data_IF_718827285528
#
_entry.id   IF_718827285528
#
_cell.length_a   1.000
_cell.length_b   1.000
_cell.length_c   1.000
_cell.angle_alpha   90.00
_cell.angle_beta   90.00
_cell.angle_gamma   90.00
#
_symmetry.space_group_name_H-M   'P 1'
#
loop_
_entity.id
_entity.type
_entity.pdbx_description
1 polymer ?
#
# COMPACT_ATOMS: atom_id res chain seq x y z
N UNK A 1 4.34 18.32 10.78
CA UNK A 1 5.47 17.34 10.74
C UNK A 1 4.76 16.15 9.97
N UNK A 2 5.79 15.48 8.70
CA UNK A 2 5.11 14.45 8.32
C UNK A 2 5.19 13.06 9.42
N UNK A 3 4.08 12.44 8.76
CA UNK A 3 3.96 11.20 9.90
C UNK A 3 4.32 9.76 9.03
N UNK A 4 5.25 10.06 7.90
CA UNK A 4 5.73 8.87 7.26
C UNK A 4 5.08 7.75 7.12
N UNK A 5 3.72 8.18 6.85
CA UNK A 5 2.78 6.92 6.38
C UNK A 5 2.68 6.99 4.34
N UNK A 6 1.65 8.13 4.49
CA UNK A 6 0.76 7.99 2.72
C UNK A 6 0.57 9.74 2.66
N UNK A 7 1.51 10.40 3.13
CA UNK A 7 1.13 11.83 2.57
C UNK A 7 1.68 11.87 1.44
N UNK A 8 2.47 11.77 0.18
CA UNK A 8 2.56 11.68 -0.76
C UNK A 8 1.38 10.95 -1.84
N UNK A 9 0.55 10.09 -1.38
CA UNK A 9 -0.75 9.94 -2.19
C UNK A 9 -1.67 10.90 -1.71
N UNK A 10 -1.54 10.91 -0.54
CA UNK A 10 -2.56 12.26 0.10
C UNK A 10 -2.42 13.31 -0.80
N UNK A 11 -1.13 13.83 -0.52
CA UNK A 11 -0.82 15.18 -1.55
C UNK A 11 -0.95 14.92 -3.11
N UNK A 12 -0.98 13.99 -3.87
CA UNK A 12 -1.25 13.70 -4.89
C UNK A 12 -2.88 13.58 -5.64
N UNK A 13 -3.60 12.93 -4.12
CA UNK A 13 -5.29 13.11 -4.57
C UNK A 13 -5.42 15.05 -4.55
N UNK A 14 -4.53 15.69 -3.59
CA UNK A 14 -5.15 16.93 -3.65
C UNK A 14 -4.88 17.65 -4.80
N UNK A 15 -3.81 17.83 -5.35
CA UNK A 15 -3.26 18.17 -6.60
C UNK A 15 -4.17 17.86 -7.70
N UNK A 16 -4.29 16.13 -7.98
CA UNK A 16 -5.40 16.12 -9.33
C UNK A 16 -6.71 17.13 -9.06
N UNK A 17 -7.07 17.02 -7.58
CA UNK A 17 -8.40 17.55 -7.51
C UNK A 17 -8.52 18.68 -8.00
N UNK A 18 -7.22 19.82 -7.35
CA UNK A 18 -7.02 21.54 -7.85
C UNK A 18 -6.97 21.36 -8.91
N UNK A 19 -5.91 20.69 -9.76
CA UNK A 19 -5.94 20.80 -11.57
C UNK A 19 -6.10 18.88 -12.02
N UNK A 20 -8.28 19.20 -13.12
CA UNK A 20 -7.86 18.61 -13.36
C UNK A 20 -7.32 17.92 -15.29
N UNK A 21 -6.53 16.76 -15.04
CA UNK A 21 -6.21 16.31 -16.09
C UNK A 21 -4.24 16.12 -15.75
N UNK A 22 -4.10 16.77 -14.58
CA UNK A 22 -2.13 16.21 -14.43
C UNK A 22 -2.33 15.13 -14.04
N UNK A 23 -1.42 14.75 -14.92
CA UNK A 23 -0.55 13.84 -14.57
C UNK A 23 0.49 13.43 -13.26
N UNK A 24 0.60 12.33 -12.35
CA UNK A 24 1.13 11.94 -11.24
C UNK A 24 1.65 11.07 -11.79
N UNK A 25 3.30 10.42 -11.35
CA UNK A 25 3.47 9.83 -10.94
C UNK A 25 4.58 9.55 -9.69
N UNK A 26 4.15 8.98 -8.98
CA UNK A 26 4.55 8.34 -7.39
C UNK A 26 6.27 7.36 -7.36
N UNK A 27 6.92 7.71 -6.85
CA UNK A 27 8.13 7.11 -6.71
C UNK A 27 8.16 6.50 -5.06
N UNK A 28 7.67 4.96 -5.05
CA UNK A 28 7.62 4.79 -3.78
C UNK A 28 8.80 4.16 -3.25
N UNK A 29 9.13 3.32 -2.10
CA UNK A 29 9.96 2.62 -1.45
C UNK A 29 9.19 1.43 -0.81
N UNK A 30 7.84 1.50 -0.75
CA UNK A 30 7.06 0.52 -0.49
C UNK A 30 6.09 -0.01 -1.14
N UNK A 31 6.23 -1.36 -1.41
CA UNK A 31 5.77 -2.81 -2.62
C UNK A 31 4.53 -3.07 -1.76
N UNK A 32 3.85 -2.11 -0.83
CA UNK A 32 2.63 -2.98 -0.15
C UNK A 32 1.86 -2.23 -1.15
N UNK A 33 0.81 -3.38 -2.11
CA UNK A 33 -0.42 -2.36 -3.21
C UNK A 33 -1.58 -1.96 -2.33
N UNK A 34 -1.42 -1.75 -1.55
CA UNK A 34 -2.26 -0.78 -0.61
C UNK A 34 -2.46 0.66 -0.98
N UNK A 35 -1.11 1.17 -0.96
CA UNK A 35 -0.77 2.42 -1.48
C UNK A 35 -0.61 2.87 -2.89
N UNK A 36 -1.07 1.66 -3.71
CA UNK A 36 -1.22 1.79 -5.62
C UNK A 36 -2.95 1.90 -5.62
N UNK A 37 -3.43 0.87 -4.70
CA UNK A 37 -4.67 1.25 -4.60
C UNK A 37 -5.66 2.52 -4.63
N UNK A 38 -4.55 3.16 -2.95
CA UNK A 38 -4.96 4.27 -3.09
C UNK A 38 -5.09 5.30 -4.02
N UNK A 39 -3.58 5.25 -4.78
CA UNK A 39 -3.79 6.48 -5.47
C UNK A 39 -4.16 6.36 -6.82
N UNK A 40 -4.86 5.16 -6.79
CA UNK A 40 -5.86 4.54 -7.87
C UNK A 40 -7.20 4.73 -7.96
N UNK A 41 -7.96 5.08 -6.75
CA UNK A 41 -9.37 4.74 -6.43
C UNK A 41 -9.96 6.16 -6.99
N UNK A 42 -9.20 7.02 -7.54
CA UNK A 42 -10.34 8.01 -8.05
C UNK A 42 -10.18 8.09 -9.27
N UNK A 43 -9.54 6.95 -9.59
CA UNK A 43 -9.15 6.85 -11.52
C UNK A 43 -8.11 6.42 -11.76
N UNK A 44 -7.46 5.84 -12.65
CA UNK A 44 -5.77 5.30 -12.93
C UNK A 44 -5.69 6.06 -14.16
N UNK A 45 -6.74 6.83 -14.72
CA UNK A 45 -5.82 7.80 -16.15
C UNK A 45 -5.18 8.58 -15.26
N UNK A 46 -3.65 8.80 -16.00
CA UNK A 46 -2.84 9.83 -16.10
C UNK A 46 -2.13 9.78 -14.34
N UNK A 47 -2.56 8.25 -13.91
CA UNK A 47 -1.51 7.93 -13.00
C UNK A 47 -0.43 6.73 -12.93
N UNK A 48 0.67 6.78 -12.56
CA UNK A 48 1.67 5.73 -12.36
C UNK A 48 2.01 5.83 -10.69
N UNK A 49 2.37 4.25 -10.56
CA UNK A 49 3.24 4.03 -9.01
C UNK A 49 4.04 3.17 -9.53
N UNK A 50 5.61 3.70 -8.89
CA UNK A 50 6.57 2.54 -9.28
C UNK A 50 7.40 2.85 -8.39
N UNK A 51 7.99 1.40 -8.21
CA UNK A 51 9.06 1.45 -7.06
C UNK A 51 10.73 2.29 -7.53
N UNK A 52 11.39 2.48 -6.30
CA UNK A 52 12.40 3.07 -6.11
C UNK A 52 13.65 2.68 -6.63
N UNK A 53 13.73 1.19 -6.32
CA UNK A 53 14.58 0.11 -6.71
C UNK A 53 14.70 -0.07 -8.26
N UNK A 54 13.51 -0.11 -9.01
CA UNK A 54 13.07 -0.97 -10.60
C UNK A 54 13.76 0.58 -11.13
N UNK A 55 13.18 1.74 -10.75
CA UNK A 55 13.59 3.24 -11.42
C UNK A 55 14.86 3.60 -11.49
N UNK A 56 15.88 3.13 -11.07
CA UNK A 56 17.24 2.58 -11.25
C UNK A 56 18.25 2.05 -12.16
N UNK A 57 17.47 1.11 -13.11
CA UNK A 57 17.63 0.36 -13.98
C UNK A 57 17.03 1.75 -14.97
N UNK A 58 17.33 1.34 -15.90
CA UNK A 58 17.35 1.99 -17.38
C UNK A 58 16.16 3.43 -17.65
N UNK A 59 15.09 2.99 -18.48
CA UNK A 59 14.15 3.99 -18.83
C UNK A 59 13.08 4.34 -18.22
N UNK A 60 12.59 3.43 -17.27
CA UNK A 60 11.15 3.25 -16.66
C UNK A 60 10.69 3.85 -16.46
N UNK A 61 11.12 5.23 -15.79
CA UNK A 61 10.65 5.90 -15.07
C UNK A 61 10.28 7.48 -16.45
N UNK A 62 11.16 8.00 -17.42
CA UNK A 62 10.99 8.36 -18.30
C UNK A 62 9.77 7.91 -19.36
N UNK A 63 9.47 6.69 -19.54
CA UNK A 63 8.28 6.08 -20.21
C UNK A 63 7.25 6.60 -19.47
N UNK A 64 7.09 6.40 -18.05
CA UNK A 64 5.80 6.14 -17.00
C UNK A 64 5.40 7.49 -17.35
N UNK A 65 6.25 8.82 -17.24
CA UNK A 65 6.23 9.96 -17.73
C UNK A 65 5.48 10.29 -18.95
N UNK A 66 5.86 9.83 -19.76
CA UNK A 66 5.29 9.95 -20.96
C UNK A 66 3.94 8.93 -21.15
N UNK A 67 3.67 8.35 -20.75
CA UNK A 67 2.68 7.51 -20.62
C UNK A 67 1.24 8.04 -19.92
N UNK A 68 1.97 8.50 -18.65
CA UNK A 68 0.80 9.72 -17.34
C UNK A 68 0.11 10.52 -18.17
N UNK A 69 1.36 11.57 -19.24
CA UNK A 69 1.42 13.13 -19.92
C UNK A 69 0.39 12.37 -21.34
N UNK A 70 0.26 11.08 -21.61
CA UNK A 70 -0.86 11.06 -22.26
C UNK A 70 -1.77 10.45 -22.33
N UNK A 71 -2.36 10.60 -20.72
CA UNK A 71 -3.26 10.11 -20.11
C UNK A 71 -3.43 8.27 -19.73
N UNK A 72 -2.28 7.62 -20.03
CA UNK A 72 -2.60 6.54 -19.47
C UNK A 72 -1.76 6.12 -18.16
N UNK A 73 -1.54 4.73 -17.59
CA UNK A 73 -1.25 4.35 -15.87
C UNK A 73 -0.05 3.61 -16.24
N UNK A 74 0.78 3.55 -15.26
CA UNK A 74 1.45 2.45 -15.29
C UNK A 74 2.09 2.28 -13.83
N UNK A 75 1.83 0.49 -13.43
CA UNK A 75 2.29 0.23 -11.98
C UNK A 75 3.53 -0.64 -12.43
N UNK A 76 3.88 -0.61 -11.31
CA UNK A 76 5.34 -1.50 -11.18
C UNK A 76 5.07 -3.21 -11.24
N UNK A 77 5.73 -4.27 -12.11
CA UNK A 77 5.43 -5.10 -12.12
C UNK A 77 5.38 -6.21 -10.20
N UNK A 78 5.77 -5.55 -9.89
CA UNK A 78 6.03 -6.17 -8.05
C UNK A 78 4.51 -5.69 -7.58
N UNK A 79 3.63 -4.35 -7.57
CA UNK A 79 2.67 -4.40 -7.71
C UNK A 79 1.98 -4.90 -7.83
N UNK A 80 1.23 -5.55 -9.31
CA UNK A 80 0.82 -5.95 -9.71
C UNK A 80 0.47 -7.25 -9.32
N UNK A 81 1.56 -7.82 -9.39
CA UNK A 81 2.02 -9.18 -8.61
C UNK A 81 1.07 -9.34 -6.75
N UNK A 82 1.69 -8.43 -6.09
CA UNK A 82 0.49 -7.98 -4.86
C UNK A 82 -1.05 -7.95 -5.09
N UNK A 83 -1.21 -7.19 -6.01
CA UNK A 83 -2.69 -7.01 -6.53
C UNK A 83 -2.98 -8.70 -7.14
N UNK A 84 -2.41 -8.84 -7.71
CA UNK A 84 -3.29 -10.48 -8.08
C UNK A 84 -2.66 -11.92 -7.02
N UNK A 85 -2.07 -11.33 -6.10
CA UNK A 85 -2.52 -12.27 -5.14
C UNK A 85 -3.85 -12.46 -4.95
N UNK A 86 -4.49 -13.26 -4.30
CA UNK A 86 -5.69 -13.52 -3.30
C UNK A 86 -5.19 -13.27 -2.44
N UNK A 87 -6.00 -12.34 -1.38
CA UNK A 87 -5.84 -12.13 -0.50
C UNK A 87 -6.48 -13.43 0.56
N UNK A 88 -5.15 -14.25 0.99
CA UNK A 88 -5.45 -15.67 1.26
C UNK A 88 -6.44 -15.24 2.80
N UNK A 89 -7.80 -15.75 2.83
CA UNK A 89 -8.29 -15.55 3.87
C UNK A 89 -7.39 -16.15 4.64
N UNK A 90 -6.28 -15.72 5.25
CA UNK A 90 -5.22 -16.11 6.57
C UNK A 90 -6.83 -16.32 7.39
N UNK A 91 -7.38 -17.75 6.88
CA UNK A 91 -8.05 -18.31 8.27
C UNK A 91 -7.23 -18.09 9.22
N UNK A 92 -7.38 -17.52 10.58
CA UNK A 92 -6.52 -17.18 11.83
C UNK A 92 -7.13 -18.73 12.12
N UNK A 93 -5.67 -19.58 12.41
CA UNK A 93 -5.60 -20.84 13.05
C UNK A 93 -6.85 -20.72 14.40
N UNK A 94 -7.18 -21.29 15.00
CA UNK A 94 -8.48 -21.13 16.02
C UNK A 94 -7.31 -20.91 17.23
N UNK A 95 -6.25 -20.65 17.54
CA UNK A 95 -4.99 -20.22 17.95
C UNK A 95 -5.16 -19.27 17.89
N UNK A 96 -5.14 -18.19 16.97
CA UNK A 96 -4.87 -16.88 16.84
C UNK A 96 -6.18 -16.62 17.00
N UNK A 97 -7.37 -17.08 16.06
CA UNK A 97 -8.50 -16.50 16.40
C UNK A 97 -9.15 -16.56 18.33
N UNK A 98 -8.39 -17.21 18.88
CA UNK A 98 -8.85 -17.06 20.27
C UNK A 98 -7.85 -16.18 20.75
N UNK A 99 -6.52 -15.55 20.99
CA UNK A 99 -5.77 -14.83 20.13
C UNK A 99 -6.70 -13.52 20.21
N UNK A 100 -6.76 -13.28 19.16
CA UNK A 100 -7.82 -11.74 18.43
C UNK A 100 -8.86 -11.43 19.85
N UNK A 101 -9.91 -12.41 19.74
CA UNK A 101 -10.86 -12.30 20.78
C UNK A 101 -10.21 -11.70 22.21
N UNK A 102 -8.89 -12.76 23.10
CA UNK A 102 -8.41 -11.93 24.18
C UNK A 102 -8.25 -10.41 23.98
N UNK A 103 -7.70 -9.90 22.65
CA UNK A 103 -7.51 -9.05 22.64
C UNK A 103 -8.55 -7.82 22.71
N UNK A 104 -9.29 -8.44 21.73
CA UNK A 104 -10.94 -7.44 21.33
C UNK A 104 -11.34 -7.43 23.14
N UNK A 105 -11.48 -8.27 24.10
CA UNK A 105 -11.63 -8.29 25.42
C UNK A 105 -10.82 -7.44 26.08
N UNK A 106 -9.95 -6.77 25.19
CA UNK A 106 -9.07 -5.65 26.34
C UNK A 106 -8.22 -6.43 26.99
N UNK A 107 -7.79 -7.43 27.34
CA UNK A 107 -6.91 -8.60 27.79
C UNK A 107 -5.74 -7.62 27.76
N UNK A 108 -4.38 -7.26 28.82
CA UNK A 108 -3.39 -6.99 29.09
C UNK A 108 -2.32 -7.95 28.59
N UNK A 109 -1.43 -7.74 27.64
CA UNK A 109 -0.45 -8.77 27.06
C UNK A 109 0.17 -10.35 28.56
N UNK A 110 0.07 -9.23 29.76
CA UNK A 110 0.67 -10.35 30.61
C UNK A 110 -0.51 -11.50 30.78
N UNK A 111 -2.11 -11.00 30.48
CA UNK A 111 -2.91 -11.74 31.07
C UNK A 111 -3.38 -12.94 29.72
N UNK A 112 -2.72 -12.46 28.86
CA UNK A 112 -3.13 -13.24 27.65
C UNK A 112 -2.09 -14.42 27.80
N UNK A 113 -0.80 -13.77 27.85
CA UNK A 113 0.14 -14.40 28.14
C UNK A 113 0.26 -15.58 29.05
N UNK A 114 0.20 -15.63 30.29
CA UNK A 114 -0.86 -16.07 31.42
C UNK A 114 -1.63 -17.46 31.20
N UNK A 115 -2.83 -16.54 30.71
CA UNK A 115 -4.19 -17.78 30.28
C UNK A 115 -3.52 -18.59 28.96
N UNK A 116 -3.01 -18.33 28.26
CA UNK A 116 -1.98 -19.09 27.84
C UNK A 116 -1.01 -19.77 27.71
N UNK A 117 -0.25 -19.77 29.23
CA UNK A 117 0.82 -20.32 29.38
C UNK A 117 1.53 -20.64 28.30
N UNK A 118 2.04 -19.32 28.11
CA UNK A 118 3.38 -18.81 27.33
C UNK A 118 4.03 -17.38 28.29
N UNK A 119 5.39 -17.18 27.39
CA UNK A 119 5.83 -15.79 28.01
C UNK A 119 5.31 -14.92 27.47
N UNK A 120 4.88 -13.36 27.97
CA UNK A 120 5.13 -12.74 27.16
C UNK A 120 5.62 -11.79 26.45
N UNK A 121 5.74 -11.84 24.79
CA UNK A 121 6.59 -11.32 24.02
C UNK A 121 6.84 -9.84 24.00
#
# INVERSE_FOLDING_TARGET
>A
PPTFQREGIDAARLVRKRQLGIGIVILSQFDDPEYAVALLSEGASGCAYLLKDGVAEGDQLARAIRTVSSGGSVLDPKIVEGLIRPVAETDLSPTEEELLGMVAEGLPIKAIAAKRRTTPA
#
